data_IF_479062533871
#
_entry.id   IF_479062533871
#
_cell.length_a   1.000
_cell.length_b   1.000
_cell.length_c   1.000
_cell.angle_alpha   90.00
_cell.angle_beta   90.00
_cell.angle_gamma   90.00
#
_symmetry.space_group_name_H-M   'P 1'
#
loop_
_entity.id
_entity.type
_entity.pdbx_description
1 polymer ?
#
# COMPACT_ATOMS: atom_id res chain seq x y z
N UNK A 1 3.76 5.28 11.95
CA UNK A 1 2.62 5.64 10.81
C UNK A 1 2.64 5.06 9.77
N UNK A 2 2.16 4.18 8.94
CA UNK A 2 2.37 4.02 7.78
C UNK A 2 0.92 4.12 7.03
N UNK A 3 1.43 4.91 5.73
CA UNK A 3 0.53 5.20 4.78
C UNK A 3 1.01 4.79 3.37
N UNK A 4 -0.45 4.93 2.72
CA UNK A 4 -0.71 4.57 1.50
C UNK A 4 0.00 5.66 0.49
N UNK A 5 0.88 5.89 -0.35
CA UNK A 5 0.88 7.07 -1.12
C UNK A 5 0.45 7.35 -2.57
N UNK A 6 0.21 6.03 -2.95
CA UNK A 6 -0.49 5.80 -4.15
C UNK A 6 -0.53 3.90 -4.69
N UNK A 7 -1.19 4.11 -5.57
CA UNK A 7 -1.68 3.05 -6.42
C UNK A 7 -1.37 3.28 -8.06
N UNK A 8 -0.64 2.52 -8.49
CA UNK A 8 0.15 2.55 -10.14
C UNK A 8 -0.90 1.41 -10.55
N UNK A 9 -1.89 1.57 -11.61
CA UNK A 9 -2.70 0.58 -12.14
C UNK A 9 -2.71 0.93 -14.14
N UNK A 10 -1.76 0.15 -14.44
CA UNK A 10 -0.77 0.17 -15.51
C UNK A 10 -0.28 1.61 -15.79
N UNK A 11 -0.90 2.87 -16.43
CA UNK A 11 -0.58 3.70 -17.04
C UNK A 11 -0.63 4.95 -15.80
N UNK A 12 -1.87 4.19 -14.89
CA UNK A 12 -2.89 5.59 -14.25
C UNK A 12 -2.03 5.66 -12.72
N UNK A 13 -2.29 6.86 -12.04
CA UNK A 13 -1.59 7.07 -10.62
C UNK A 13 -3.30 6.94 -9.67
N UNK A 14 -3.28 6.13 -9.02
CA UNK A 14 -4.30 6.49 -8.19
C UNK A 14 -4.36 6.97 -6.91
N UNK A 15 -4.60 7.85 -5.78
CA UNK A 15 -4.58 8.34 -4.76
C UNK A 15 -5.40 7.94 -3.95
N UNK A 16 -5.39 6.70 -2.85
CA UNK A 16 -6.19 6.32 -1.95
C UNK A 16 -7.02 7.00 -1.31
N UNK A 17 -8.77 6.77 -1.44
CA UNK A 17 -9.27 7.88 -0.74
C UNK A 17 -10.05 7.02 0.67
N UNK A 18 -9.40 5.76 0.75
CA UNK A 18 -10.06 4.85 1.76
C UNK A 18 -11.37 4.06 1.70
N UNK A 19 -11.48 3.89 0.45
CA UNK A 19 -12.69 2.70 -0.28
C UNK A 19 -11.71 2.38 -2.06
N UNK A 20 -10.55 2.92 -1.83
CA UNK A 20 -10.02 2.18 -3.15
C UNK A 20 -9.42 0.87 -2.87
N UNK A 21 -9.34 -0.21 -3.70
CA UNK A 21 -9.03 -1.41 -3.61
C UNK A 21 -7.92 -1.49 -4.17
N UNK A 22 -7.00 -2.28 -3.52
CA UNK A 22 -5.57 -3.34 -4.17
C UNK A 22 -6.51 -4.42 -5.71
N UNK A 23 -5.75 -4.68 -6.56
CA UNK A 23 -6.06 -5.00 -7.26
C UNK A 23 -5.02 -5.94 -7.98
N UNK A 24 -5.22 -7.16 -8.70
CA UNK A 24 -4.35 -7.79 -9.47
C UNK A 24 -3.71 -7.30 -9.96
N UNK A 25 -1.97 -7.18 -10.65
CA UNK A 25 -1.19 -6.23 -10.90
C UNK A 25 -0.58 -4.79 -10.60
N UNK A 26 -1.58 -4.72 -9.96
CA UNK A 26 -1.25 -3.06 -9.27
C UNK A 26 0.20 -3.06 -8.55
N UNK A 27 1.15 -1.71 -8.84
CA UNK A 27 1.62 -1.63 -8.19
C UNK A 27 1.65 -0.94 -7.21
N UNK A 28 1.90 -0.21 -5.75
CA UNK A 28 1.42 -0.27 -4.88
C UNK A 28 2.57 0.51 -4.15
N UNK A 29 2.66 2.06 -3.68
CA UNK A 29 3.80 2.43 -3.19
C UNK A 29 3.62 2.81 -1.92
N UNK A 30 3.98 2.52 -0.96
CA UNK A 30 3.91 2.89 0.68
C UNK A 30 5.33 3.48 1.07
N UNK A 31 4.90 4.90 1.91
CA UNK A 31 5.54 5.22 2.68
C UNK A 31 5.30 5.42 4.34
N UNK A 32 6.61 4.78 4.73
CA UNK A 32 6.76 4.37 6.25
C UNK A 32 8.06 5.23 7.16
N UNK A 33 7.47 5.46 8.43
CA UNK A 33 8.09 6.37 8.84
C UNK A 33 8.62 6.25 10.72
N UNK A 34 9.75 5.67 10.68
CA UNK A 34 9.71 5.01 12.40
C UNK A 34 9.89 3.40 12.28
N UNK A 35 9.59 3.03 11.51
CA UNK A 35 9.33 1.82 11.29
C UNK A 35 10.06 0.99 9.75
N UNK A 36 10.64 -0.36 10.30
CA UNK A 36 11.22 -0.94 9.24
C UNK A 36 10.44 -2.43 8.40
N UNK A 37 9.87 -1.82 7.06
CA UNK A 37 9.22 -3.27 6.97
C UNK A 37 10.41 -4.09 6.41
N UNK A 38 10.04 -5.30 7.18
CA UNK A 38 10.85 -6.49 6.86
C UNK A 38 9.44 -7.41 5.49
N UNK A 39 8.31 -7.21 6.00
CA UNK A 39 7.32 -8.16 5.14
C UNK A 39 6.58 -6.91 4.66
N UNK A 40 5.10 -7.34 3.68
CA UNK A 40 4.32 -7.06 3.20
C UNK A 40 3.09 -7.27 4.43
N UNK A 41 3.36 -8.55 5.16
CA UNK A 41 2.30 -8.97 6.37
C UNK A 41 2.51 -7.93 7.55
N UNK A 42 3.71 -7.17 7.71
CA UNK A 42 3.69 -5.83 8.81
C UNK A 42 2.82 -4.71 8.30
N UNK A 43 2.36 -4.45 6.85
CA UNK A 43 1.27 -3.60 6.93
C UNK A 43 -0.35 -4.14 6.28
N UNK A 44 -0.15 -5.32 6.29
CA UNK A 44 -1.66 -6.02 5.83
C UNK A 44 -2.73 -6.56 6.87
N UNK A 45 -2.04 -5.96 8.28
CA UNK A 45 -2.50 -6.51 9.74
C UNK A 45 -2.59 -8.15 9.59
N UNK A 46 -0.78 -8.33 9.73
CA UNK A 46 -0.77 -9.54 9.84
C UNK A 46 -2.14 -10.79 11.32
N UNK A 47 -2.11 -11.94 10.49
CA UNK A 47 -2.65 -13.02 10.99
C UNK A 47 -2.91 -12.95 12.82
N UNK A 48 -4.36 -12.60 13.00
CA UNK A 48 -4.66 -13.59 14.09
C UNK A 48 -5.50 -14.54 13.64
#
# INVERSE_FOLDING_TARGET
NLRLASIVRGQDIIFPGGQDQILPEDRVIVVATGVRLYDLDDILGGRD
#
